data_IF_988496650097
#
_entry.id   IF_988496650097
#
_cell.length_a   1.000
_cell.length_b   1.000
_cell.length_c   1.000
_cell.angle_alpha   90.00
_cell.angle_beta   90.00
_cell.angle_gamma   90.00
#
_symmetry.space_group_name_H-M   'P 1'
#
loop_
_entity.id
_entity.type
_entity.pdbx_description
1 polymer ?
#
# COMPACT_ATOMS: atom_id res chain seq x y z
N UNK A 1 12.27 -22.95 2.42
CA UNK A 1 12.02 -21.73 3.85
C UNK A 1 10.35 -20.90 2.97
N UNK A 2 9.28 -21.23 3.19
CA UNK A 2 8.50 -19.99 2.63
C UNK A 2 8.94 -19.10 3.69
N UNK A 3 9.38 -17.47 2.71
CA UNK A 3 9.96 -16.52 3.35
C UNK A 3 9.05 -15.49 2.48
N UNK A 4 8.21 -14.65 3.53
CA UNK A 4 8.01 -13.15 2.18
C UNK A 4 8.87 -12.57 2.28
N UNK A 5 9.41 -11.65 1.42
CA UNK A 5 10.42 -10.74 1.04
C UNK A 5 9.41 -9.36 1.18
N UNK A 6 9.93 -8.86 2.29
CA UNK A 6 9.57 -6.88 2.32
C UNK A 6 10.15 -6.16 2.06
N UNK A 7 10.04 -5.59 0.29
CA UNK A 7 10.74 -4.32 -0.15
C UNK A 7 10.71 -3.15 0.32
N UNK A 8 9.51 -3.13 1.56
CA UNK A 8 9.32 -1.69 2.32
C UNK A 8 10.81 -1.03 2.89
N UNK A 9 11.39 0.26 2.60
CA UNK A 9 12.74 1.06 2.77
C UNK A 9 13.95 0.16 1.92
N UNK A 10 13.69 -0.37 0.81
CA UNK A 10 14.61 -0.38 -0.12
C UNK A 10 14.88 0.36 -1.12
N UNK A 11 16.48 0.70 -1.68
CA UNK A 11 16.93 1.33 -2.88
C UNK A 11 16.07 0.27 -3.90
N UNK A 12 15.79 1.23 -4.76
CA UNK A 12 15.75 0.92 -6.16
C UNK A 12 16.16 -0.29 -6.62
N UNK A 13 18.04 -0.15 -6.55
CA UNK A 13 18.32 -0.96 -6.88
C UNK A 13 18.22 -2.71 -6.27
N UNK A 14 17.97 -2.46 -4.88
CA UNK A 14 18.02 -2.87 -4.04
C UNK A 14 16.70 -4.00 -4.37
N UNK A 15 15.60 -3.53 -4.77
CA UNK A 15 14.69 -3.90 -5.24
C UNK A 15 14.37 -4.90 -6.37
N UNK A 16 14.91 -4.26 -7.34
CA UNK A 16 15.20 -4.90 -8.93
C UNK A 16 16.68 -6.31 -9.02
N UNK A 17 16.96 -6.04 -7.78
CA UNK A 17 18.13 -7.14 -7.25
C UNK A 17 17.71 -8.27 -7.03
N UNK A 18 16.57 -7.95 -5.60
CA UNK A 18 15.54 -8.80 -4.95
C UNK A 18 14.76 -9.34 -6.06
N UNK A 19 14.29 -8.66 -6.87
CA UNK A 19 13.26 -9.61 -8.20
C UNK A 19 14.20 -10.25 -9.26
N UNK A 20 14.84 -10.05 -9.36
CA UNK A 20 16.34 -10.77 -10.12
C UNK A 20 16.80 -12.14 -9.36
N UNK A 21 17.02 -11.96 -8.62
CA UNK A 21 17.64 -13.43 -7.50
C UNK A 21 16.62 -14.25 -6.70
N UNK A 22 15.26 -13.81 -6.73
CA UNK A 22 14.57 -14.48 -6.01
C UNK A 22 13.78 -14.99 -6.35
N UNK A 23 12.77 -15.90 -6.26
CA UNK A 23 11.40 -16.46 -6.57
C UNK A 23 10.41 -16.49 -5.59
N UNK A 24 10.41 -16.05 -4.42
CA UNK A 24 9.32 -16.66 -2.90
C UNK A 24 8.57 -14.53 -3.92
N UNK A 25 7.49 -14.86 -2.66
CA UNK A 25 6.46 -13.88 -2.38
C UNK A 25 7.09 -12.59 -2.11
N UNK A 26 6.74 -11.60 -3.25
CA UNK A 26 7.55 -10.24 -2.56
C UNK A 26 6.49 -9.17 -2.02
N UNK A 27 6.65 -8.29 -0.93
CA UNK A 27 5.97 -7.39 -0.61
C UNK A 27 6.52 -6.00 -0.70
N UNK A 28 5.55 -5.03 -0.36
CA UNK A 28 5.59 -3.46 0.25
C UNK A 28 5.14 -3.67 1.66
N UNK A 29 5.13 -3.83 2.44
CA UNK A 29 4.43 -3.84 3.95
C UNK A 29 4.02 -2.36 3.83
N UNK A 30 4.80 -1.20 3.52
CA UNK A 30 3.87 0.22 3.71
C UNK A 30 4.47 0.70 2.53
N UNK A 31 4.25 1.25 1.40
CA UNK A 31 4.41 1.80 0.55
C UNK A 31 3.24 2.45 -0.15
N UNK A 32 3.62 3.72 -1.09
CA UNK A 32 2.52 3.91 -2.10
C UNK A 32 2.94 4.22 -3.49
N UNK A 33 2.14 4.95 -4.30
CA UNK A 33 2.35 5.53 -5.60
C UNK A 33 2.99 6.57 -5.80
N UNK A 34 4.53 6.51 -6.74
CA UNK A 34 5.36 7.48 -7.03
C UNK A 34 5.06 8.22 -8.20
N UNK A 35 3.95 8.02 -9.21
CA UNK A 35 3.20 8.51 -10.17
C UNK A 35 2.27 9.71 -9.57
N UNK A 36 2.06 9.31 -8.30
CA UNK A 36 0.76 10.29 -7.80
C UNK A 36 1.63 11.23 -7.06
N UNK A 37 2.69 10.30 -5.84
CA UNK A 37 3.76 11.63 -5.01
C UNK A 37 5.12 11.01 -5.03
N UNK A 38 5.65 11.96 -6.12
CA UNK A 38 6.95 11.75 -6.37
C UNK A 38 7.92 11.81 -4.86
N UNK A 39 8.04 10.79 -4.21
CA UNK A 39 8.74 10.44 -3.04
C UNK A 39 9.48 9.19 -3.16
N UNK A 40 11.10 9.09 -2.91
CA UNK A 40 11.54 7.93 -2.80
C UNK A 40 11.33 6.39 -2.25
N UNK A 41 10.24 7.00 -0.83
CA UNK A 41 9.72 5.96 -0.34
C UNK A 41 8.15 5.17 -1.32
N UNK A 42 7.70 5.81 -2.26
CA UNK A 42 6.72 5.48 -3.27
C UNK A 42 7.43 4.40 -4.56
N UNK A 43 6.43 3.36 -4.44
CA UNK A 43 6.75 2.53 -5.71
C UNK A 43 6.64 3.00 -7.25
N UNK A 44 7.54 2.65 -8.58
CA UNK A 44 7.00 2.70 -9.85
C UNK A 44 6.18 2.43 -9.74
N UNK A 45 5.47 2.42 -11.31
CA UNK A 45 4.34 1.90 -11.44
C UNK A 45 4.75 0.31 -12.19
N UNK A 46 5.99 -0.25 -12.54
CA UNK A 46 7.40 -1.39 -12.77
C UNK A 46 7.32 -2.02 -11.72
N UNK A 47 7.73 -1.34 -10.39
CA UNK A 47 7.79 -1.59 -9.16
C UNK A 47 6.47 -2.42 -8.39
N UNK A 48 4.92 -1.82 -8.77
CA UNK A 48 4.16 -1.97 -8.52
C UNK A 48 3.93 -3.12 -9.65
N UNK A 49 4.18 -3.25 -10.51
CA UNK A 49 2.94 -4.69 -11.43
C UNK A 49 4.53 -5.74 -10.80
N UNK A 50 5.71 -5.65 -10.53
CA UNK A 50 6.77 -6.48 -10.41
C UNK A 50 5.90 -7.40 -8.71
N UNK A 51 5.30 -6.75 -8.03
CA UNK A 51 4.93 -7.26 -6.79
C UNK A 51 3.75 -8.26 -7.50
N UNK A 52 3.18 -7.32 -8.20
CA UNK A 52 1.85 -8.18 -8.23
C UNK A 52 2.00 -9.52 -9.12
N UNK A 53 3.19 -9.60 -10.00
CA UNK A 53 3.60 -10.72 -10.92
C UNK A 53 3.87 -11.34 -9.98
N UNK A 54 4.74 -11.34 -8.44
CA UNK A 54 4.78 -12.49 -8.03
C UNK A 54 3.94 -12.91 -6.26
N UNK A 55 2.24 -12.40 -6.98
CA UNK A 55 1.41 -12.52 -6.21
C UNK A 55 1.79 -11.82 -4.78
N UNK A 56 2.45 -11.17 -4.80
CA UNK A 56 2.24 -10.31 -3.63
C UNK A 56 0.84 -8.89 -3.29
N UNK A 57 1.57 -8.32 -2.24
CA UNK A 57 0.75 -7.43 -2.06
C UNK A 57 1.16 -6.03 -1.48
N UNK A 58 0.63 -4.70 -1.90
CA UNK A 58 1.09 -3.40 -1.47
C UNK A 58 0.11 -2.61 -0.50
N UNK A 59 0.58 -2.49 0.76
CA UNK A 59 -0.18 -1.96 2.11
C UNK A 59 0.51 -0.27 1.78
N UNK A 60 -0.73 0.57 1.35
CA UNK A 60 -1.10 1.80 2.09
C UNK A 60 -0.45 2.08 3.08
N UNK A 61 0.61 3.00 2.80
CA UNK A 61 1.58 3.88 4.11
C UNK A 61 0.43 5.13 4.20
N UNK A 62 -0.21 5.24 5.58
CA UNK A 62 -1.07 6.50 6.11
C UNK A 62 -0.06 7.60 6.56
N UNK A 63 1.11 7.85 5.96
CA UNK A 63 1.96 8.88 5.74
C UNK A 63 1.60 9.73 4.83
N UNK A 64 1.54 11.24 5.74
CA UNK A 64 1.06 12.24 4.61
C UNK A 64 1.86 13.20 3.60
N UNK A 65 3.17 12.53 4.05
CA UNK A 65 4.60 12.72 3.16
C UNK A 65 4.95 11.96 1.81
N UNK A 66 3.73 10.87 1.84
CA UNK A 66 3.80 9.74 0.89
C UNK A 66 3.04 9.41 0.29
N UNK A 67 1.42 10.60 0.53
CA UNK A 67 0.20 10.55 -0.04
C UNK A 67 0.17 11.49 -1.08
N UNK A 68 0.71 12.78 -0.56
CA UNK A 68 1.00 13.77 -1.16
C UNK A 68 1.74 15.00 -0.83
N UNK A 69 2.46 15.61 -2.11
CA UNK A 69 3.29 16.58 -2.25
C UNK A 69 3.43 17.78 -1.27
N UNK A 70 1.92 18.49 -1.32
CA UNK A 70 2.09 19.35 -0.49
C UNK A 70 0.75 19.56 0.42
N UNK A 71 1.09 19.70 1.78
CA UNK A 71 0.06 20.42 2.44
C UNK A 71 -0.40 18.82 3.07
N UNK A 72 -1.31 18.37 4.01
CA UNK A 72 -1.33 17.86 5.22
C UNK A 72 -2.46 16.93 3.89
N UNK A 73 -2.33 15.32 3.98
CA UNK A 73 -2.90 14.48 3.61
C UNK A 73 -3.88 13.70 4.11
N UNK A 74 -5.24 13.66 3.65
CA UNK A 74 -6.67 13.39 4.10
C UNK A 74 -6.97 11.87 3.34
N UNK A 75 -8.15 10.94 3.86
CA UNK A 75 -8.53 9.96 3.48
C UNK A 75 -8.64 10.11 1.66
N UNK A 76 -9.11 10.73 1.24
CA UNK A 76 -9.11 10.72 -0.15
C UNK A 76 -8.17 10.95 -1.02
N UNK A 77 -6.82 11.11 -0.76
CA UNK A 77 -5.38 10.89 -0.83
C UNK A 77 -5.23 9.63 -0.85
N UNK A 78 -5.26 8.66 0.06
CA UNK A 78 -5.62 7.37 0.17
C UNK A 78 -6.16 6.48 -0.72
N UNK A 79 -7.48 6.76 -0.97
CA UNK A 79 -8.06 6.65 -2.05
C UNK A 79 -7.77 6.80 -3.54
N UNK A 80 -7.00 8.03 -4.13
CA UNK A 80 -6.34 8.04 -5.23
C UNK A 80 -5.33 6.82 -5.22
N UNK A 81 -4.55 6.79 -4.46
CA UNK A 81 -4.12 5.56 -4.27
C UNK A 81 -3.97 4.42 -4.53
N UNK A 82 -5.13 3.87 -4.04
CA UNK A 82 -5.79 2.77 -3.95
C UNK A 82 -6.39 2.49 -5.10
N UNK A 83 -7.12 3.69 -5.88
CA UNK A 83 -7.23 3.85 -7.07
C UNK A 83 -6.72 3.23 -8.22
N UNK A 84 -5.17 4.25 -7.98
CA UNK A 84 -4.33 3.51 -8.92
C UNK A 84 -3.86 2.42 -9.36
N UNK A 85 -3.95 2.03 -8.00
CA UNK A 85 -3.11 0.33 -7.91
C UNK A 85 -3.71 -0.43 -8.38
N UNK A 86 -5.31 -0.38 -7.83
CA UNK A 86 -6.72 -0.91 -9.10
C UNK A 86 -6.66 -0.86 -10.08
N UNK A 87 -6.23 0.15 -10.89
CA UNK A 87 -6.17 0.03 -12.43
C UNK A 87 -5.26 -0.13 -13.19
N UNK A 88 -4.07 -0.05 -12.15
CA UNK A 88 -2.67 -0.67 -12.95
C UNK A 88 -2.86 -2.14 -12.36
N UNK A 89 -3.10 -3.26 -11.61
CA UNK A 89 -2.48 -4.47 -11.28
C UNK A 89 -4.26 -5.15 -10.97
N UNK A 90 -4.97 -4.68 -10.53
CA UNK A 90 -6.23 -5.14 -9.31
C UNK A 90 -6.14 -4.85 -7.84
N UNK A 91 -7.17 -5.17 -7.84
CA UNK A 91 -7.80 -5.18 -6.20
C UNK A 91 -7.24 -6.06 -5.34
N UNK A 92 -6.97 -7.34 -5.59
CA UNK A 92 -6.11 -8.31 -5.04
C UNK A 92 -5.07 -7.93 -4.32
N UNK A 93 -4.03 -7.12 -5.12
CA UNK A 93 -2.65 -6.35 -4.91
C UNK A 93 -2.62 -5.69 -3.82
N UNK A 94 -3.84 -4.67 -3.26
CA UNK A 94 -3.71 -3.87 -2.51
C UNK A 94 -3.93 -4.47 -0.79
N UNK A 95 -3.46 -3.86 -0.06
CA UNK A 95 -3.88 -3.78 1.64
C UNK A 95 -3.71 -2.43 2.11
N UNK A 96 -3.37 -2.47 3.57
CA UNK A 96 -3.27 -1.42 4.44
C UNK A 96 -1.95 -1.84 5.20
N UNK A 97 -0.90 -0.31 5.00
CA UNK A 97 0.21 -0.87 5.96
C UNK A 97 0.70 0.56 6.69
N UNK A 98 -0.72 1.01 7.61
CA UNK A 98 -0.52 1.64 7.96
C UNK A 98 0.69 2.84 9.05
N UNK A 99 1.14 2.13 9.04
CA UNK A 99 2.83 2.88 10.17
C UNK A 99 2.40 3.78 11.12
N UNK A 100 1.31 3.74 11.69
CA UNK A 100 1.15 4.21 12.57
C UNK A 100 1.81 4.90 13.85
N UNK A 101 2.38 4.13 14.32
CA UNK A 101 3.84 3.88 15.11
C UNK A 101 4.60 4.70 15.03
N UNK A 102 5.47 4.29 12.94
CA UNK A 102 6.08 4.75 12.96
C UNK A 102 6.37 6.11 12.19
N UNK A 103 4.76 6.61 12.15
CA UNK A 103 4.78 7.98 11.75
C UNK A 103 5.02 8.98 12.66
N UNK A 104 5.36 10.47 12.42
CA UNK A 104 5.54 11.37 14.01
C UNK A 104 4.46 11.67 13.43
N UNK A 105 3.76 12.45 14.34
CA UNK A 105 2.77 13.04 15.08
C UNK A 105 2.25 14.20 13.57
N UNK A 106 3.40 15.06 13.23
CA UNK A 106 3.14 16.35 12.39
C UNK A 106 3.26 15.62 10.88
N UNK A 107 3.34 14.25 10.71
CA UNK A 107 3.02 13.69 9.20
C UNK A 107 2.02 12.57 9.04
N UNK A 108 1.16 12.88 10.24
CA UNK A 108 -0.23 11.93 10.43
C UNK A 108 -1.04 12.80 9.49
N UNK A 109 -2.41 11.75 9.24
CA UNK A 109 -3.17 12.41 8.09
C UNK A 109 -4.06 13.53 8.86
N UNK A 110 -4.75 14.31 8.38
CA UNK A 110 -5.87 15.25 9.55
C UNK A 110 -6.71 14.61 9.39
N UNK A 111 -7.48 13.60 9.12
CA UNK A 111 -8.70 12.92 9.08
C UNK A 111 -8.42 11.15 9.98
N UNK A 112 -7.53 10.82 9.95
CA UNK A 112 -7.11 9.68 10.03
C UNK A 112 -6.24 9.60 10.79
N UNK A 113 -5.66 9.42 12.55
CA UNK A 113 -4.74 8.88 13.40
C UNK A 113 -4.25 7.67 14.28
N UNK A 114 -5.03 6.72 13.63
CA UNK A 114 -5.10 5.76 14.20
C UNK A 114 -6.08 4.55 13.94
N UNK A 115 -6.15 3.57 14.49
CA UNK A 115 -7.05 2.39 14.06
C UNK A 115 -8.69 2.86 14.43
N UNK A 116 -8.79 3.20 15.02
CA UNK A 116 -10.12 3.67 15.44
C UNK A 116 -11.00 4.69 14.46
N UNK A 117 -9.89 5.39 13.81
CA UNK A 117 -10.98 6.44 12.25
C UNK A 117 -10.86 5.45 11.25
N UNK A 118 -10.49 3.90 11.22
CA UNK A 118 -10.76 3.21 10.02
C UNK A 118 -12.28 3.38 9.52
N UNK A 119 -13.27 3.41 9.85
CA UNK A 119 -14.40 3.65 9.20
C UNK A 119 -14.34 4.61 8.62
N UNK A 120 -13.67 5.52 9.07
CA UNK A 120 -13.67 7.30 7.61
C UNK A 120 -13.20 6.12 6.45
N UNK A 121 -11.84 5.79 6.65
CA UNK A 121 -11.51 4.97 4.84
C UNK A 121 -12.88 4.08 4.66
N UNK A 122 -13.14 3.63 5.32
CA UNK A 122 -14.73 2.06 4.39
C UNK A 122 -15.49 3.15 4.26
N UNK A 123 -15.69 3.95 4.82
CA UNK A 123 -17.14 4.50 4.47
C UNK A 123 -16.56 6.02 2.78
N UNK A 124 -15.40 6.37 2.77
CA UNK A 124 -14.62 6.68 1.36
C UNK A 124 -14.65 5.88 0.75
N UNK A 125 -14.05 4.61 1.20
CA UNK A 125 -14.22 3.22 -0.34
C UNK A 125 -15.55 3.17 -0.69
N UNK A 126 -16.40 3.17 0.13
CA UNK A 126 -17.92 3.24 -0.46
C UNK A 126 -18.37 4.02 -1.36
N UNK A 127 -18.32 5.35 -1.39
CA UNK A 127 -18.72 6.35 -1.68
C UNK A 127 -17.94 6.53 -3.01
N UNK A 128 -16.62 6.22 -3.20
CA UNK A 128 -15.87 5.76 -4.07
C UNK A 128 -16.30 4.65 -5.34
N UNK A 129 -17.20 3.93 -4.85
CA UNK A 129 -17.79 2.56 -5.65
C UNK A 129 -16.73 1.50 -5.39
N UNK A 130 -16.50 1.43 -4.20
CA UNK A 130 -15.84 -0.05 -4.00
C UNK A 130 -17.05 -1.08 -3.46
N UNK A 131 -16.99 -2.32 -3.68
CA UNK A 131 -18.15 -2.67 -3.30
C UNK A 131 -17.70 -3.54 -2.14
N UNK A 132 -18.55 -4.25 -1.08
CA UNK A 132 -18.04 -4.52 0.40
C UNK A 132 -16.84 -5.87 -0.38
N UNK A 133 -16.98 -6.50 -0.82
CA UNK A 133 -15.90 -7.78 -1.06
C UNK A 133 -14.87 -6.99 -1.27
N UNK A 134 -14.66 -6.22 -2.06
CA UNK A 134 -12.75 -5.25 -2.40
C UNK A 134 -12.95 -4.61 -1.53
N UNK A 135 -13.63 -3.97 -0.29
CA UNK A 135 -13.30 -3.56 0.62
C UNK A 135 -12.58 -4.13 1.74
N UNK A 136 -13.39 -5.85 1.58
CA UNK A 136 -12.82 -6.57 2.86
C UNK A 136 -11.45 -7.36 2.18
N UNK A 137 -11.02 -7.24 1.12
CA UNK A 137 -9.89 -7.58 0.45
C UNK A 137 -9.32 -6.37 1.00
N UNK A 138 -9.29 -5.32 0.37
CA UNK A 138 -8.20 -3.78 0.71
C UNK A 138 -8.42 -4.31 2.67
N UNK A 139 -9.09 -4.17 3.36
CA UNK A 139 -8.68 -4.35 5.05
C UNK A 139 -8.11 -5.12 5.33
N UNK A 140 -8.00 -6.67 5.16
CA UNK A 140 -7.10 -7.38 5.39
C UNK A 140 -7.39 -9.07 4.48
N UNK A 141 -8.52 -9.22 3.75
CA UNK A 141 -8.26 -10.66 3.53
C UNK A 141 -7.00 -10.84 2.31
N UNK A 142 -6.40 -10.09 1.20
CA UNK A 142 -5.47 -10.01 0.51
C UNK A 142 -4.50 -10.01 1.68
N UNK A 143 -4.05 -9.54 2.67
CA UNK A 143 -2.95 -10.11 3.24
C UNK A 143 -3.11 -11.28 4.07
N UNK A 144 -4.61 -11.91 4.74
CA UNK A 144 -4.51 -13.64 4.58
C UNK A 144 -4.53 -14.19 3.46
N UNK A 145 -4.69 -13.89 2.49
CA UNK A 145 -4.06 -14.85 1.00
C UNK A 145 -2.81 -14.58 0.74
N UNK A 146 -2.11 -13.63 1.47
CA UNK A 146 -0.20 -13.87 1.22
C UNK A 146 -0.16 -14.58 2.41
N UNK A 147 -0.48 -14.31 3.72
CA UNK A 147 0.34 -14.77 5.07
C UNK A 147 0.14 -16.36 4.82
N UNK A 148 -1.39 -16.55 4.33
CA UNK A 148 -1.61 -17.97 4.65
C UNK A 148 -0.58 -19.22 4.07
N UNK A 149 0.59 -18.43 3.06
CA UNK A 149 1.40 -19.53 2.05
C UNK A 149 2.55 -19.75 3.20
N UNK A 150 2.70 -19.39 3.65
CA UNK A 150 3.79 -19.54 4.84
C UNK A 150 3.17 -20.46 5.64
#
# INVERSE_FOLDING_TARGET
KNIIIDISHSSEQTFWDTVKNTTGTLVATHSNCYSICNHPRNLTDEQIKAIAKRNGIIGICLCSLFLKKEGTANVTDIIRHIKHITNLVGIDYIGLGTDFDGVDEEHRLSDIKGIKDMPILINELRKSGYLEDQIDKIMGENWMRVLSKI
#
